data_IF_379397480836
#
_entry.id   IF_379397480836
#
_cell.length_a   1.000
_cell.length_b   1.000
_cell.length_c   1.000
_cell.angle_alpha   90.00
_cell.angle_beta   90.00
_cell.angle_gamma   90.00
#
_symmetry.space_group_name_H-M   'P 1'
#
loop_
_entity.id
_entity.type
_entity.pdbx_description
1 polymer ?
#
# COMPACT_ATOMS: atom_id res chain seq x y z
N UNK A 1 22.40 20.02 -4.64
CA UNK A 1 20.66 19.69 -5.59
C UNK A 1 19.60 18.54 -5.20
N UNK A 2 18.57 18.19 -4.37
CA UNK A 2 18.09 17.27 -4.30
C UNK A 2 17.38 16.89 -5.82
N UNK A 3 17.83 16.31 -6.61
CA UNK A 3 17.77 15.52 -7.38
C UNK A 3 16.26 14.72 -7.40
N UNK A 4 15.18 14.98 -6.92
CA UNK A 4 14.17 13.99 -7.38
C UNK A 4 13.42 13.75 -8.86
N UNK A 5 14.13 12.58 -9.29
CA UNK A 5 14.06 12.48 -10.69
C UNK A 5 12.39 12.79 -10.93
N UNK A 6 12.33 13.58 -11.63
CA UNK A 6 10.75 14.10 -11.74
C UNK A 6 9.89 13.05 -12.75
N UNK A 7 10.38 11.74 -12.75
CA UNK A 7 9.46 10.71 -13.37
C UNK A 7 9.06 10.06 -12.37
N UNK A 8 10.15 9.93 -11.42
CA UNK A 8 9.43 9.33 -9.93
C UNK A 8 8.71 10.23 -9.22
N UNK A 9 8.62 11.57 -9.03
CA UNK A 9 7.89 11.98 -8.34
C UNK A 9 6.53 12.20 -9.17
N UNK A 10 6.35 12.08 -10.40
CA UNK A 10 5.25 12.17 -11.21
C UNK A 10 4.77 10.63 -11.37
N UNK A 11 5.33 9.34 -10.87
CA UNK A 11 4.38 8.06 -10.40
C UNK A 11 3.88 8.00 -9.81
N UNK A 12 4.64 9.02 -8.70
CA UNK A 12 4.10 8.63 -7.39
C UNK A 12 2.78 9.68 -7.21
N UNK A 13 2.88 10.96 -7.65
CA UNK A 13 1.44 11.79 -7.75
C UNK A 13 0.30 11.10 -8.64
N UNK A 14 0.52 10.25 -9.65
CA UNK A 14 -0.41 9.25 -10.37
C UNK A 14 -0.80 8.22 -9.66
N UNK A 15 -0.25 7.81 -8.85
CA UNK A 15 -0.14 6.54 -7.84
C UNK A 15 -1.17 7.05 -6.68
N UNK A 16 -0.73 8.66 -6.50
CA UNK A 16 -2.09 9.05 -4.95
C UNK A 16 -2.99 9.50 -5.80
N UNK A 17 -3.31 9.76 -6.48
CA UNK A 17 -4.28 10.28 -7.61
C UNK A 17 -5.33 9.53 -7.79
N UNK A 18 -4.94 7.93 -8.08
CA UNK A 18 -5.69 6.82 -8.32
C UNK A 18 -6.14 6.35 -7.49
N UNK A 19 -5.98 6.57 -5.91
CA UNK A 19 -5.76 5.76 -4.82
C UNK A 19 -7.28 6.61 -4.34
N UNK A 20 -8.38 6.19 -4.15
CA UNK A 20 -9.51 6.49 -3.44
C UNK A 20 -9.43 6.78 -2.18
N UNK A 21 -10.24 7.50 -1.98
CA UNK A 21 -10.54 8.07 -0.36
C UNK A 21 -10.92 7.16 1.15
N UNK A 22 -10.88 6.01 0.48
CA UNK A 22 -11.41 4.54 1.17
C UNK A 22 -10.06 3.66 1.56
N UNK A 23 -9.82 3.74 0.23
CA UNK A 23 -8.39 2.99 0.25
C UNK A 23 -7.21 3.76 1.01
N UNK A 24 -7.17 5.19 0.94
CA UNK A 24 -6.67 5.82 2.02
C UNK A 24 -6.85 5.97 3.50
N UNK A 25 -7.87 5.34 3.98
CA UNK A 25 -8.44 4.89 5.40
C UNK A 25 -8.05 4.10 5.73
N UNK A 26 -8.40 3.33 4.65
CA UNK A 26 -8.05 1.42 4.84
C UNK A 26 -6.54 1.20 5.18
N UNK A 27 -5.88 2.22 4.53
CA UNK A 27 -3.72 1.77 4.36
C UNK A 27 -3.84 2.48 5.70
N UNK A 28 -4.29 3.67 5.57
CA UNK A 28 -3.79 4.62 7.16
C UNK A 28 -3.78 3.76 8.32
N UNK A 29 -4.59 2.93 8.60
CA UNK A 29 -5.23 2.07 9.60
C UNK A 29 -4.50 0.74 9.59
N UNK A 30 -4.15 0.47 8.34
CA UNK A 30 -3.24 -0.66 8.11
C UNK A 30 -1.72 -0.20 8.96
N UNK A 31 -1.44 0.42 8.19
CA UNK A 31 0.08 1.34 8.42
C UNK A 31 0.13 1.73 10.19
N UNK A 32 -1.13 1.91 10.48
CA UNK A 32 -0.76 2.59 12.28
C UNK A 32 -0.77 0.97 13.02
N UNK A 33 -1.89 -0.17 12.62
CA UNK A 33 -2.17 -1.15 13.32
C UNK A 33 -0.97 -2.12 12.96
N UNK A 34 -0.58 -2.55 12.10
CA UNK A 34 1.05 -3.15 11.96
C UNK A 34 2.40 -2.37 12.42
N UNK A 35 2.38 -1.21 12.88
CA UNK A 35 3.50 -0.20 13.24
C UNK A 35 4.44 -0.63 11.91
N UNK A 36 3.95 -0.02 10.50
CA UNK A 36 4.68 -0.40 9.32
C UNK A 36 5.76 0.91 9.54
N UNK A 37 7.00 0.48 8.82
CA UNK A 37 8.17 1.56 9.42
C UNK A 37 8.19 2.32 8.28
N UNK A 38 8.56 3.38 8.09
CA UNK A 38 8.94 4.58 7.26
C UNK A 38 9.72 3.74 6.33
N UNK A 39 10.63 3.61 5.14
CA UNK A 39 11.50 2.56 4.54
C UNK A 39 10.74 2.45 3.24
N UNK A 40 11.67 1.19 2.68
CA UNK A 40 11.45 0.47 1.73
C UNK A 40 11.47 -1.08 1.86
N UNK A 41 11.10 -1.83 0.72
CA UNK A 41 11.31 -3.08 0.78
C UNK A 41 9.75 -3.99 0.58
N UNK A 42 8.77 -3.38 1.34
CA UNK A 42 7.30 -3.84 1.16
C UNK A 42 6.87 -3.97 0.04
N UNK A 43 6.84 -3.14 -1.16
CA UNK A 43 6.55 -3.28 -2.57
C UNK A 43 7.19 -4.46 -2.86
N UNK A 44 7.93 -5.08 -2.79
CA UNK A 44 8.65 -5.89 -3.82
C UNK A 44 7.37 -7.56 -3.37
N UNK A 45 7.13 -7.72 -1.87
CA UNK A 45 6.18 -8.65 -1.33
C UNK A 45 4.76 -8.19 -1.83
N UNK A 46 4.33 -6.82 -2.02
CA UNK A 46 2.94 -6.45 -1.93
C UNK A 46 2.63 -6.34 -3.84
N UNK A 47 3.59 -6.88 -4.57
CA UNK A 47 3.33 -6.62 -6.33
C UNK A 47 2.91 -5.69 -6.79
N UNK A 48 3.41 -4.49 -5.93
CA UNK A 48 3.37 -2.99 -6.84
C UNK A 48 4.52 -2.50 -7.06
N UNK A 49 4.77 -1.56 -7.47
CA UNK A 49 5.95 -0.35 -8.31
C UNK A 49 7.25 -0.85 -7.20
N UNK A 50 8.19 -1.22 -7.61
CA UNK A 50 9.47 -1.30 -6.81
C UNK A 50 10.01 -0.20 -5.88
N UNK A 51 9.62 0.57 -6.46
CA UNK A 51 10.58 1.94 -6.13
C UNK A 51 9.16 2.49 -5.14
N UNK A 52 8.40 2.29 -4.71
CA UNK A 52 7.19 2.85 -3.75
C UNK A 52 8.18 2.43 -2.30
N UNK A 53 8.18 3.66 -1.37
CA UNK A 53 8.25 3.31 -0.06
C UNK A 53 7.22 2.90 0.56
N UNK A 54 7.29 2.22 1.93
CA UNK A 54 6.09 1.41 2.63
C UNK A 54 5.27 1.75 2.33
N UNK A 55 5.02 3.13 2.91
CA UNK A 55 3.53 3.47 3.02
C UNK A 55 2.83 3.79 1.58
N UNK A 56 3.34 4.44 0.69
CA UNK A 56 2.84 4.45 -0.61
C UNK A 56 2.63 2.73 -1.42
N UNK A 57 3.35 2.07 -1.27
CA UNK A 57 3.05 0.23 -1.37
C UNK A 57 1.94 0.11 -0.67
N UNK A 58 2.13 0.47 0.44
CA UNK A 58 0.94 -0.11 1.56
C UNK A 58 -0.83 0.29 0.21
N UNK A 59 -0.29 1.93 0.04
CA UNK A 59 -1.56 2.43 -0.55
C UNK A 59 -2.29 1.63 -1.94
N UNK A 60 -1.15 1.42 -2.42
CA UNK A 60 -1.08 0.90 -3.83
C UNK A 60 -2.35 -0.02 -3.78
N UNK A 61 -1.29 -1.40 -2.97
CA UNK A 61 -1.82 -2.43 -2.72
C UNK A 61 -3.51 -2.57 -2.35
N UNK A 62 -3.73 -1.64 -1.43
CA UNK A 62 -5.01 -1.67 -0.90
C UNK A 62 -5.94 -1.00 -1.86
N UNK A 63 -5.89 -0.16 -3.24
CA UNK A 63 -6.36 0.38 -4.30
C UNK A 63 -6.49 -1.09 -4.97
N UNK A 64 -5.49 -1.69 -5.20
CA UNK A 64 -5.60 -2.82 -5.90
C UNK A 64 -6.34 -3.89 -5.33
N UNK A 65 -6.37 -4.42 -4.45
CA UNK A 65 -7.54 -4.94 -3.89
C UNK A 65 -8.73 -4.35 -3.62
N UNK A 66 -9.12 -3.30 -3.46
CA UNK A 66 -10.04 -2.90 -4.17
C UNK A 66 -10.53 -2.83 -5.55
N UNK A 67 -9.78 -2.65 -6.42
CA UNK A 67 -10.01 -3.22 -7.31
C UNK A 67 -10.61 -4.34 -7.96
N UNK A 68 -10.02 -5.17 -7.01
CA UNK A 68 -10.56 -6.63 -7.38
C UNK A 68 -11.97 -6.81 -6.68
N UNK A 69 -12.68 -6.20 -6.27
CA UNK A 69 -13.92 -5.93 -5.65
C UNK A 69 -14.37 -6.69 -4.06
N UNK A 70 -12.53 -6.21 -3.05
CA UNK A 70 -13.14 -6.29 -1.98
C UNK A 70 -13.73 -4.66 -1.42
N UNK A 71 -13.97 -4.79 -0.16
CA UNK A 71 -14.63 -3.58 -0.05
C UNK A 71 -16.28 -3.30 -0.11
N UNK A 72 -16.96 -4.50 -0.64
CA UNK A 72 -18.36 -4.79 -0.85
C UNK A 72 -19.00 -5.01 0.26
N UNK A 73 -18.78 -6.24 1.18
CA UNK A 73 -19.45 -6.53 2.56
C UNK A 73 -18.66 -6.71 3.15
N UNK A 74 -18.94 -6.18 4.27
CA UNK A 74 -18.09 -5.91 5.81
C UNK A 74 -17.80 -6.65 6.62
N UNK A 75 -16.31 -7.30 6.03
CA UNK A 75 -15.78 -7.59 7.20
C UNK A 75 -14.48 -7.72 6.38
N UNK A 76 -14.16 -6.32 5.68
CA UNK A 76 -13.12 -5.99 4.58
C UNK A 76 -11.66 -5.95 5.64
N UNK A 77 -11.57 -5.18 6.20
CA UNK A 77 -10.34 -4.50 7.36
C UNK A 77 -9.79 -6.43 7.96
N UNK A 78 -10.58 -6.92 8.16
CA UNK A 78 -9.33 -7.94 8.94
C UNK A 78 -9.33 -8.69 7.75
N UNK A 79 -9.56 -8.94 7.03
CA UNK A 79 -9.44 -9.72 5.85
C UNK A 79 -8.20 -9.28 4.64
N UNK A 80 -8.52 -7.79 4.99
CA UNK A 80 -6.81 -6.83 4.59
C UNK A 80 -6.17 -7.31 4.98
N UNK A 81 -6.28 -7.24 6.58
CA UNK A 81 -5.10 -7.39 7.48
C UNK A 81 -4.64 -8.79 7.26
N UNK A 82 -5.33 -10.10 7.53
CA UNK A 82 -5.10 -11.08 7.08
C UNK A 82 -4.25 -11.88 5.66
N UNK A 83 -4.92 -11.23 4.47
CA UNK A 83 -4.01 -11.18 3.04
C UNK A 83 -2.41 -10.25 2.98
N UNK A 84 -2.47 -9.21 3.98
CA UNK A 84 -1.04 -8.13 4.04
C UNK A 84 -0.51 -9.57 5.00
N UNK A 85 -0.71 -10.14 5.83
CA UNK A 85 0.14 -11.06 6.73
C UNK A 85 0.68 -12.21 5.85
N UNK A 86 -0.46 -13.07 5.03
CA UNK A 86 0.08 -14.08 4.40
C UNK A 86 1.15 -13.56 3.00
N UNK A 87 1.17 -12.43 2.45
CA UNK A 87 2.04 -12.27 1.83
C UNK A 87 3.88 -12.16 2.29
N UNK A 88 3.52 -11.51 3.25
CA UNK A 88 4.83 -11.32 4.32
C UNK A 88 5.32 -12.22 5.07
N UNK A 89 6.51 -13.10 4.54
CA UNK A 89 7.45 -13.39 5.30
C UNK A 89 7.27 -13.87 6.55
N UNK A 90 7.24 -14.50 7.31
CA UNK A 90 7.19 -14.86 9.22
C UNK A 90 8.95 -14.37 9.09
N UNK A 91 9.23 -13.55 9.83
CA UNK A 91 10.76 -12.71 9.87
C UNK A 91 11.60 -14.15 10.80
N UNK A 92 12.51 -14.92 9.67
CA UNK A 92 13.33 -15.62 10.42
C UNK A 92 14.53 -14.94 10.78
#
# INVERSE_FOLDING_TARGET
MLGVNAKHLNKMLKAQKQISQQANRLSNRLIRELEVQNGFGLANFLEVDSNFDNFTAIRAWVQKQMNKGFGNDSLDFDELKRQLFELIPEGT
#
